data_IF_965354772975
#
_entry.id   IF_965354772975
#
_cell.length_a   1.000
_cell.length_b   1.000
_cell.length_c   1.000
_cell.angle_alpha   90.00
_cell.angle_beta   90.00
_cell.angle_gamma   90.00
#
_symmetry.space_group_name_H-M   'P 1'
#
loop_
_entity.id
_entity.type
_entity.pdbx_description
1 polymer ?
#
# COMPACT_ATOMS: atom_id res chain seq x y z
N UNK A 1 -49.09 -51.78 5.65
CA UNK A 1 -48.11 -50.98 5.92
C UNK A 1 -46.65 -52.06 5.87
N UNK A 2 -45.94 -50.76 5.21
CA UNK A 2 -45.30 -50.30 5.76
C UNK A 2 -44.71 -48.41 4.38
N UNK A 3 -44.74 -47.78 4.80
CA UNK A 3 -43.88 -46.11 5.00
C UNK A 3 -43.24 -45.51 3.99
N UNK A 4 -43.50 -44.68 3.76
CA UNK A 4 -42.99 -43.87 2.70
C UNK A 4 -41.85 -43.17 3.28
N UNK A 5 -40.81 -43.49 2.61
CA UNK A 5 -39.66 -42.49 2.83
C UNK A 5 -38.96 -41.17 1.24
N UNK A 6 -39.58 -39.86 1.63
CA UNK A 6 -39.53 -38.95 0.98
C UNK A 6 -38.40 -38.55 1.31
N UNK A 7 -37.52 -38.76 0.38
CA UNK A 7 -35.64 -38.05 1.15
C UNK A 7 -35.81 -36.91 0.42
N UNK A 8 -35.72 -35.47 1.50
CA UNK A 8 -35.62 -34.39 0.95
C UNK A 8 -34.25 -34.20 0.74
N UNK A 9 -33.66 -33.77 -0.22
CA UNK A 9 -32.25 -33.22 -0.77
C UNK A 9 -32.14 -32.23 0.05
N UNK A 10 -32.31 -31.97 0.93
CA UNK A 10 -31.58 -30.59 1.11
C UNK A 10 -30.27 -30.19 0.25
N UNK A 11 -30.25 -29.13 -0.93
CA UNK A 11 -29.13 -28.41 -1.03
C UNK A 11 -28.36 -27.87 -0.24
N UNK A 12 -27.26 -28.56 0.32
CA UNK A 12 -26.07 -27.55 0.62
C UNK A 12 -25.67 -26.45 -0.05
N UNK A 13 -26.08 -25.38 0.11
CA UNK A 13 -25.65 -24.33 -0.78
C UNK A 13 -24.13 -24.15 0.28
N UNK A 14 -22.74 -24.48 -0.39
CA UNK A 14 -21.58 -24.21 0.36
C UNK A 14 -21.31 -22.56 -0.33
N UNK A 15 -21.67 -21.88 1.27
CA UNK A 15 -21.34 -20.13 1.19
C UNK A 15 -19.57 -20.04 0.96
N UNK A 16 -19.24 -20.23 -0.09
CA UNK A 16 -17.66 -19.65 -0.06
C UNK A 16 -17.56 -18.86 0.69
N UNK A 17 -16.77 -18.43 1.42
CA UNK A 17 -16.49 -17.31 2.44
C UNK A 17 -16.23 -15.88 1.46
N UNK A 18 -17.35 -15.32 1.17
CA UNK A 18 -17.40 -14.18 0.17
C UNK A 18 -16.14 -12.88 0.95
N UNK A 19 -15.07 -13.35 0.39
CA UNK A 19 -14.16 -12.02 1.35
C UNK A 19 -14.34 -11.11 0.27
N UNK A 20 -14.99 -10.05 0.80
CA UNK A 20 -15.79 -8.63 0.41
C UNK A 20 -14.59 -7.96 0.28
N UNK A 21 -14.83 -6.35 -1.04
CA UNK A 21 -13.74 -5.97 -1.70
C UNK A 21 -13.42 -4.87 -0.40
N UNK A 22 -14.36 -4.70 0.44
CA UNK A 22 -13.95 -4.06 1.71
C UNK A 22 -12.76 -4.37 2.58
N UNK A 23 -12.67 -5.86 2.87
CA UNK A 23 -12.04 -7.03 3.52
C UNK A 23 -10.68 -7.00 2.56
N UNK A 24 -10.64 -6.83 1.50
CA UNK A 24 -9.22 -6.23 0.92
C UNK A 24 -8.93 -4.98 0.77
N UNK A 25 -9.42 -4.65 0.62
CA UNK A 25 -8.75 -3.05 0.74
C UNK A 25 -7.99 -2.77 2.20
N UNK A 26 -9.24 -3.38 3.48
CA UNK A 26 -8.63 -3.23 4.58
C UNK A 26 -7.49 -3.97 4.96
N UNK A 27 -7.16 -5.36 3.87
CA UNK A 27 -6.10 -5.58 4.32
C UNK A 27 -4.87 -5.25 3.49
N UNK A 28 -4.81 -4.89 2.77
CA UNK A 28 -3.90 -3.91 1.76
C UNK A 28 -3.83 -2.53 2.76
N UNK A 29 -4.17 -1.79 3.27
CA UNK A 29 -4.14 -0.59 4.04
C UNK A 29 -3.48 -1.28 5.59
N UNK A 30 -3.82 -2.50 6.19
CA UNK A 30 -3.84 -2.78 7.61
C UNK A 30 -1.73 -3.43 7.12
N UNK A 31 -1.85 -4.51 6.11
CA UNK A 31 -0.68 -4.62 5.72
C UNK A 31 0.85 -3.46 5.64
N UNK A 32 0.32 -1.97 4.85
CA UNK A 32 1.22 -1.26 4.49
C UNK A 32 1.38 -0.31 5.57
N UNK A 33 0.41 -0.01 6.67
CA UNK A 33 0.16 0.24 7.93
C UNK A 33 1.12 -0.48 8.72
N UNK A 34 0.96 -1.44 9.27
CA UNK A 34 1.73 -2.00 9.73
C UNK A 34 3.50 -2.44 9.60
N UNK A 35 4.11 -2.31 8.03
CA UNK A 35 5.19 -2.35 7.68
C UNK A 35 5.85 -0.81 7.70
N UNK A 36 4.78 0.30 8.29
CA UNK A 36 5.71 1.60 7.89
C UNK A 36 5.58 1.68 9.58
N UNK A 37 5.07 0.95 10.49
CA UNK A 37 5.21 1.42 11.69
C UNK A 37 6.32 0.51 12.26
N UNK A 38 6.08 -0.85 11.71
CA UNK A 38 7.48 -1.54 11.74
C UNK A 38 8.93 -1.04 11.40
N UNK A 39 8.81 -0.11 10.26
CA UNK A 39 10.05 0.61 9.74
C UNK A 39 10.35 1.96 10.65
N UNK A 40 8.99 2.21 11.12
CA UNK A 40 9.08 3.56 12.27
C UNK A 40 10.15 3.01 13.87
N UNK A 41 9.23 2.12 14.07
CA UNK A 41 10.06 1.53 14.82
C UNK A 41 11.56 0.86 15.47
N UNK A 42 11.68 0.22 14.01
CA UNK A 42 13.29 0.32 14.14
C UNK A 42 13.98 1.53 13.99
N UNK A 43 13.57 2.44 13.17
CA UNK A 43 14.47 3.64 13.27
C UNK A 43 14.80 4.36 14.75
N UNK A 44 12.96 4.03 15.74
CA UNK A 44 13.37 4.85 17.16
C UNK A 44 14.79 3.73 17.32
N UNK A 45 14.33 2.28 17.83
CA UNK A 45 15.62 1.64 18.44
C UNK A 45 17.35 1.83 17.78
N UNK A 46 17.09 2.38 17.16
CA UNK A 46 19.06 2.58 16.71
C UNK A 46 19.40 4.13 17.53
N UNK A 47 18.44 5.08 17.99
CA UNK A 47 18.85 6.05 18.94
C UNK A 47 18.66 5.64 20.50
N UNK A 48 19.59 5.21 20.93
CA UNK A 48 19.94 4.53 22.34
C UNK A 48 20.21 6.21 23.23
N UNK A 49 19.97 7.24 22.94
CA UNK A 49 20.29 7.75 23.67
C UNK A 49 18.92 9.00 24.08
N UNK A 50 18.64 8.87 25.21
CA UNK A 50 17.97 9.83 26.30
C UNK A 50 18.60 11.11 26.57
N UNK A 51 17.54 12.03 25.88
CA UNK A 51 17.68 13.52 26.12
C UNK A 51 17.01 14.60 25.47
N UNK A 52 16.67 15.39 26.15
CA UNK A 52 15.38 16.34 25.06
C UNK A 52 15.65 17.06 23.90
N UNK A 53 17.43 16.86 23.36
CA UNK A 53 17.71 16.91 22.17
C UNK A 53 16.93 16.19 21.05
N UNK A 54 16.23 15.22 21.29
CA UNK A 54 15.75 13.90 20.54
C UNK A 54 14.18 14.89 20.18
N UNK A 55 13.52 15.26 21.00
CA UNK A 55 12.54 15.93 20.87
C UNK A 55 12.46 16.79 19.71
N UNK A 56 13.46 17.74 20.14
CA UNK A 56 14.21 19.19 18.90
C UNK A 56 13.91 18.17 17.58
N UNK A 57 15.24 16.85 17.06
CA UNK A 57 15.33 16.57 16.30
C UNK A 57 13.97 15.85 15.84
N UNK A 58 13.58 15.50 16.67
CA UNK A 58 12.45 14.34 16.38
C UNK A 58 11.09 15.35 15.76
N UNK A 59 10.98 16.92 16.06
CA UNK A 59 10.28 17.75 15.67
C UNK A 59 10.77 18.29 14.22
N UNK A 60 12.45 18.06 14.36
CA UNK A 60 12.62 18.96 12.96
C UNK A 60 12.69 17.87 12.01
N UNK A 61 12.83 16.16 12.42
CA UNK A 61 12.65 15.10 11.19
C UNK A 61 11.27 15.10 10.71
N UNK A 62 10.00 15.41 11.69
CA UNK A 62 8.83 15.83 11.21
C UNK A 62 8.76 16.57 10.25
N UNK A 63 8.93 17.84 10.56
CA UNK A 63 8.84 18.94 9.46
C UNK A 63 9.94 19.33 8.24
N UNK A 64 11.02 18.34 8.43
CA UNK A 64 12.01 18.10 7.48
C UNK A 64 11.68 16.90 6.35
N UNK A 65 10.86 16.19 6.71
CA UNK A 65 10.58 14.39 6.21
C UNK A 65 10.76 14.66 4.52
N UNK A 66 10.19 15.33 4.04
CA UNK A 66 10.44 16.15 2.46
C UNK A 66 11.59 15.65 2.08
N UNK A 67 12.29 16.84 2.59
CA UNK A 67 13.97 16.81 2.30
C UNK A 67 14.48 15.74 2.85
N UNK A 68 14.16 14.80 3.78
CA UNK A 68 15.11 13.62 3.74
C UNK A 68 14.67 12.59 2.68
N UNK A 69 13.33 12.21 2.45
CA UNK A 69 12.70 11.50 1.22
C UNK A 69 13.23 11.38 0.49
N UNK A 70 13.28 12.98 -0.43
CA UNK A 70 14.08 13.39 -1.84
C UNK A 70 15.51 13.08 -1.66
N UNK A 71 15.87 13.35 -0.52
CA UNK A 71 17.58 13.15 -0.69
C UNK A 71 17.98 11.32 -0.46
N UNK A 72 16.97 10.60 -0.34
CA UNK A 72 16.98 8.94 -0.50
C UNK A 72 16.62 8.44 -1.61
N UNK A 73 15.89 9.54 -3.07
CA UNK A 73 15.36 8.65 -3.99
C UNK A 73 16.79 8.61 -4.72
N UNK A 74 16.48 7.16 -5.66
CA UNK A 74 17.63 6.90 -6.91
C UNK A 74 17.37 7.18 -8.42
N UNK A 75 18.11 7.03 -9.15
CA UNK A 75 17.96 6.20 -10.42
C UNK A 75 16.93 6.98 -11.07
N UNK A 76 15.78 6.56 -11.98
CA UNK A 76 14.38 7.57 -12.66
C UNK A 76 13.85 8.21 -11.29
N UNK A 77 13.70 7.78 -10.23
CA UNK A 77 13.02 8.55 -9.10
C UNK A 77 13.65 9.79 -8.92
N UNK A 78 14.89 9.50 -8.88
CA UNK A 78 15.72 10.80 -8.52
C UNK A 78 15.56 12.21 -10.02
N UNK A 79 15.83 11.47 -10.93
CA UNK A 79 16.02 12.08 -12.65
C UNK A 79 14.59 13.02 -12.22
N UNK A 80 13.24 12.39 -11.75
CA UNK A 80 12.18 12.78 -12.15
C UNK A 80 11.68 13.98 -11.20
N UNK A 81 12.09 13.53 -9.68
CA UNK A 81 11.82 14.40 -9.07
C UNK A 81 12.73 15.64 -9.17
N UNK A 82 13.99 15.34 -9.46
CA UNK A 82 14.84 16.74 -9.80
C UNK A 82 14.01 17.84 -10.65
N UNK A 83 13.81 17.16 -12.06
CA UNK A 83 12.37 17.73 -12.72
C UNK A 83 11.39 18.31 -12.55
N UNK A 84 10.90 18.23 -11.33
CA UNK A 84 9.24 18.29 -10.81
C UNK A 84 9.99 19.36 -10.10
N UNK A 85 10.83 19.33 -9.57
CA UNK A 85 11.40 20.63 -8.60
C UNK A 85 11.83 21.47 -8.96
N UNK A 86 12.70 21.58 -10.15
CA UNK A 86 13.10 22.71 -11.46
C UNK A 86 12.86 23.94 -11.49
N UNK A 87 11.46 23.91 -11.73
CA UNK A 87 10.62 24.84 -12.35
C UNK A 87 9.83 26.09 -11.17
N UNK A 88 9.65 24.75 -9.61
CA UNK A 88 9.14 25.41 -8.09
C UNK A 88 10.44 26.04 -7.47
N UNK A 89 11.76 25.62 -7.43
CA UNK A 89 12.77 25.93 -7.17
C UNK A 89 12.93 25.02 -5.23
N UNK A 90 13.97 24.52 -5.17
CA UNK A 90 14.49 23.83 -3.98
C UNK A 90 13.92 24.03 -3.16
N UNK A 91 13.30 25.13 -2.30
CA UNK A 91 12.95 26.15 -1.16
C UNK A 91 11.44 26.02 -1.10
N UNK A 92 10.99 25.38 -2.46
CA UNK A 92 9.04 25.43 -2.64
C UNK A 92 9.10 23.98 -2.29
N UNK A 93 9.83 23.45 -3.44
CA UNK A 93 9.54 21.83 -3.45
C UNK A 93 9.88 21.10 -1.78
N UNK A 94 10.49 21.94 -1.16
CA UNK A 94 10.84 21.17 0.46
C UNK A 94 9.91 21.46 1.09
N UNK A 95 8.56 22.16 0.76
CA UNK A 95 7.74 22.86 1.33
C UNK A 95 6.33 22.17 1.03
N UNK A 96 6.50 21.24 -0.04
CA UNK A 96 5.05 20.17 -0.09
C UNK A 96 5.41 19.58 1.18
N UNK A 97 3.95 18.97 0.90
CA UNK A 97 3.63 17.99 2.54
C UNK A 97 3.91 16.43 2.31
N UNK A 98 3.96 15.91 3.25
CA UNK A 98 4.20 14.27 2.92
C UNK A 98 3.21 13.48 2.25
N UNK A 99 1.70 14.18 2.16
CA UNK A 99 0.84 13.86 1.54
C UNK A 99 1.44 14.26 0.49
N UNK A 100 1.12 15.07 -0.22
CA UNK A 100 1.74 15.52 -1.75
C UNK A 100 2.39 14.64 -2.11
N UNK A 101 3.86 14.52 -1.78
CA UNK A 101 4.96 13.73 -2.33
C UNK A 101 4.28 12.57 -2.52
N UNK A 102 4.15 11.66 -1.45
CA UNK A 102 3.63 10.37 -1.54
C UNK A 102 2.73 10.18 -2.96
N UNK A 103 1.31 11.30 -2.95
CA UNK A 103 0.29 11.07 -4.50
C UNK A 103 1.39 11.28 -5.38
N UNK A 104 2.02 12.43 -5.32
CA UNK A 104 2.67 12.44 -6.91
C UNK A 104 3.77 11.22 -7.36
N UNK A 105 4.59 10.62 -6.24
CA UNK A 105 5.15 9.53 -6.75
C UNK A 105 4.11 8.06 -6.88
N UNK A 106 3.20 7.73 -6.37
CA UNK A 106 2.26 6.82 -6.59
C UNK A 106 1.48 6.93 -8.13
N UNK A 107 1.25 8.41 -8.20
CA UNK A 107 0.53 8.34 -9.71
C UNK A 107 1.33 8.44 -10.79
N UNK A 108 2.65 8.50 -10.18
CA UNK A 108 3.62 8.65 -11.71
C UNK A 108 3.97 6.96 -11.81
N UNK A 109 4.46 6.17 -10.78
CA UNK A 109 4.83 4.79 -10.78
C UNK A 109 3.88 3.70 -10.62
N UNK A 110 2.89 4.02 -9.91
CA UNK A 110 1.76 3.44 -9.41
C UNK A 110 0.43 3.79 -10.16
N UNK A 111 0.15 4.03 -11.55
CA UNK A 111 -0.96 5.42 -12.07
C UNK A 111 -2.12 4.35 -11.39
N UNK A 112 -3.48 5.11 -11.20
CA UNK A 112 -4.58 4.69 -10.58
C UNK A 112 -4.95 3.80 -11.88
N UNK A 113 -5.00 3.98 -13.14
CA UNK A 113 -5.38 2.87 -13.95
C UNK A 113 -4.55 1.58 -14.23
N UNK A 114 -3.67 1.53 -13.97
CA UNK A 114 -2.80 0.05 -13.78
C UNK A 114 -3.25 -0.20 -12.71
N UNK A 115 -3.73 0.05 -11.42
CA UNK A 115 -4.19 -0.47 -10.24
C UNK A 115 -5.55 -1.07 -10.55
N UNK A 116 -6.53 -0.20 -10.80
CA UNK A 116 -7.88 -0.55 -11.89
C UNK A 116 -7.91 -2.15 -12.65
N UNK A 117 -6.83 -1.83 -13.52
CA UNK A 117 -6.89 -2.99 -14.56
C UNK A 117 -6.63 -4.32 -13.57
N UNK A 118 -5.38 -4.28 -12.91
CA UNK A 118 -4.85 -5.12 -11.55
C UNK A 118 -6.28 -5.75 -10.87
N UNK A 119 -6.67 -4.80 -10.48
CA UNK A 119 -8.45 -5.11 -10.04
C UNK A 119 -9.38 -5.63 -10.75
N UNK A 120 -9.42 -5.27 -11.84
CA UNK A 120 -10.45 -6.05 -13.06
C UNK A 120 -9.89 -7.24 -13.43
N UNK A 121 -8.62 -7.57 -14.06
CA UNK A 121 -7.71 -8.65 -13.50
C UNK A 121 -8.45 -9.65 -12.68
N UNK A 122 -7.89 -9.64 -11.47
CA UNK A 122 -8.40 -10.18 -10.42
C UNK A 122 -9.63 -10.61 -10.06
N UNK A 123 -10.14 -9.68 -10.46
CA UNK A 123 -11.98 -10.24 -10.31
C UNK A 123 -12.27 -10.96 -11.47
N UNK A 124 -11.89 -11.14 -12.94
CA UNK A 124 -12.08 -11.62 -13.60
C UNK A 124 -11.33 -12.98 -13.20
N UNK A 125 -10.24 -13.01 -12.94
CA UNK A 125 -10.10 -14.56 -12.20
C UNK A 125 -10.23 -15.16 -11.25
N UNK A 126 -10.67 -14.45 -10.25
CA UNK A 126 -11.95 -15.13 -8.94
C UNK A 126 -13.11 -15.62 -9.69
N UNK A 127 -13.78 -14.65 -10.89
CA UNK A 127 -14.96 -14.99 -11.46
C UNK A 127 -15.41 -15.94 -11.80
N UNK A 128 -14.44 -15.94 -13.03
CA UNK A 128 -13.94 -17.29 -13.87
C UNK A 128 -13.05 -18.21 -13.18
N UNK A 129 -13.31 -18.43 -11.91
CA UNK A 129 -12.16 -19.32 -11.28
C UNK A 129 -10.64 -19.88 -11.67
N UNK A 130 -9.90 -19.04 -12.11
CA UNK A 130 -8.69 -19.38 -12.72
C UNK A 130 -7.44 -19.25 -11.49
N UNK A 131 -6.83 -20.25 -11.62
CA UNK A 131 -5.49 -20.44 -10.14
C UNK A 131 -5.05 -19.57 -10.03
N UNK A 132 -5.31 -18.30 -8.81
CA UNK A 132 -4.64 -17.10 -8.39
C UNK A 132 -3.06 -17.23 -8.53
N UNK A 133 -3.03 -18.69 -7.86
CA UNK A 133 -1.14 -18.83 -8.27
C UNK A 133 -0.35 -18.60 -9.55
N UNK A 134 -1.07 -18.42 -10.94
CA UNK A 134 -0.61 -17.96 -11.81
C UNK A 134 -0.25 -16.68 -11.97
N UNK A 135 -1.21 -16.16 -11.48
CA UNK A 135 -1.07 -14.43 -11.52
C UNK A 135 -0.30 -13.75 -10.36
N UNK A 136 -0.66 -14.56 -9.47
CA UNK A 136 0.83 -14.03 -8.83
C UNK A 136 2.12 -14.45 -8.98
N UNK A 137 2.60 -15.44 -9.77
CA UNK A 137 4.19 -15.60 -10.22
C UNK A 137 4.35 -14.36 -11.64
N UNK A 138 3.49 -14.02 -12.11
CA UNK A 138 3.86 -12.93 -13.19
C UNK A 138 4.29 -11.60 -12.60
N UNK A 139 4.36 -11.65 -10.99
CA UNK A 139 4.79 -9.97 -10.56
C UNK A 139 6.24 -10.37 -9.14
N UNK A 140 6.50 -12.06 -9.13
CA UNK A 140 7.60 -12.57 -8.49
C UNK A 140 8.77 -12.35 -9.45
#
# INVERSE_FOLDING_TARGET
>A
MPLKRNSTSATSASEAPTITQAAIKKFIVDSVTAALEARAATMANTSNLTGTPVLLELLYAKENKVTFATGTLIDDVLSWWNAYAQPMGVDQANKITWTELKRLLTNKYYPQTNVRKMEEELYNLIVKGNDLKTYVRRFQ
#
